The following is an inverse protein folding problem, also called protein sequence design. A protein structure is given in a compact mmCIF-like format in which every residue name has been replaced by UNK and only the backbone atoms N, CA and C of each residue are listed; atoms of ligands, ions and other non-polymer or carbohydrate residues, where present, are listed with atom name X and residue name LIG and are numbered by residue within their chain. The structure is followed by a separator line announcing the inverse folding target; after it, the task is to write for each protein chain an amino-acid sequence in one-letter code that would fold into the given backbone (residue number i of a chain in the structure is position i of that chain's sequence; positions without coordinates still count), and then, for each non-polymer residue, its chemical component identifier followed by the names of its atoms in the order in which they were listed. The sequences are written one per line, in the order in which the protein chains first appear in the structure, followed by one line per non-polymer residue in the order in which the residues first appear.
data_IF_013696752960
#
_entry.id   IF_013696752960
#
_cell.length_a   1.000
_cell.length_b   1.000
_cell.length_c   1.000
_cell.angle_alpha   90.00
_cell.angle_beta   90.00
_cell.angle_gamma   90.00
#
_symmetry.space_group_name_H-M   'P 1'
#
loop_
_entity.id
_entity.type
_entity.pdbx_description
1 polymer ?
#
# COMPACT_ATOMS: atom_id res chain seq x y z
N UNK A 1 -13.28 -3.26 4.66
CA UNK A 1 -13.99 -2.04 5.41
C UNK A 1 -13.22 -0.95 6.15
N UNK A 2 -13.11 0.25 5.08
CA UNK A 2 -11.83 1.35 5.51
C UNK A 2 -12.31 1.93 6.68
N UNK A 3 -13.71 2.32 7.17
CA UNK A 3 -13.77 2.79 8.53
C UNK A 3 -13.64 2.12 9.73
N UNK A 4 -13.38 0.54 9.92
CA UNK A 4 -13.20 -0.31 10.78
C UNK A 4 -11.43 -0.52 10.58
N UNK A 5 -10.91 -0.20 9.07
CA UNK A 5 -9.22 -0.85 8.67
C UNK A 5 -8.51 0.67 9.19
N UNK A 6 -8.77 1.53 9.13
CA UNK A 6 -7.85 2.89 9.06
C UNK A 6 -7.79 3.10 10.50
N UNK A 7 -7.85 2.98 11.77
CA UNK A 7 -7.79 3.29 12.77
C UNK A 7 -7.14 2.16 13.75
N UNK A 8 -6.65 0.69 12.96
CA UNK A 8 -5.70 0.18 13.20
C UNK A 8 -4.32 0.23 12.66
N UNK A 9 -4.30 0.98 11.80
CA UNK A 9 -2.48 0.89 11.68
C UNK A 9 -1.56 1.79 12.28
N UNK A 10 -2.31 2.44 13.90
CA UNK A 10 -1.65 2.94 14.64
C UNK A 10 -1.44 2.27 16.08
N UNK A 11 -2.27 1.07 16.05
CA UNK A 11 -2.53 0.37 16.88
C UNK A 11 -0.91 -0.67 17.09
N UNK A 12 -1.81 -1.46 15.33
CA UNK A 12 -0.78 -2.38 14.71
C UNK A 12 0.54 -1.85 14.55
N UNK A 13 1.03 -0.85 14.51
CA UNK A 13 2.43 -0.12 14.24
C UNK A 13 2.88 0.00 15.73
N UNK A 14 2.51 0.66 16.56
CA UNK A 14 2.99 0.58 17.60
C UNK A 14 3.35 -0.85 18.55
N UNK A 15 2.50 -1.50 18.50
CA UNK A 15 2.32 -2.77 19.07
C UNK A 15 3.79 -3.83 18.57
N UNK A 16 3.45 -3.12 17.18
CA UNK A 16 4.89 -3.91 16.27
C UNK A 16 6.03 -3.51 16.86
N UNK A 17 6.05 -1.96 17.44
CA UNK A 17 7.34 -1.69 17.40
C UNK A 17 7.95 -0.92 16.13
N UNK A 18 6.77 -0.71 15.33
CA UNK A 18 7.17 0.05 13.67
C UNK A 18 7.28 1.39 14.23
N UNK A 19 6.67 2.09 15.49
CA UNK A 19 6.61 3.66 15.68
C UNK A 19 6.68 3.77 17.37
N UNK A 20 7.07 4.79 17.83
CA UNK A 20 6.78 5.08 19.13
C UNK A 20 5.71 5.90 19.57
N UNK A 21 5.95 5.57 20.96
CA UNK A 21 4.51 6.20 21.47
C UNK A 21 4.40 7.47 21.37
N UNK A 22 5.20 8.69 20.79
CA UNK A 22 4.87 9.84 20.34
C UNK A 22 3.89 9.79 19.41
N UNK A 23 4.55 9.29 18.63
CA UNK A 23 3.78 9.09 17.17
C UNK A 23 2.38 8.60 17.27
N UNK A 24 2.46 7.47 17.81
CA UNK A 24 1.23 6.81 18.09
C UNK A 24 0.41 7.73 18.62
N UNK A 25 0.49 8.72 19.55
CA UNK A 25 -0.83 9.51 20.18
C UNK A 25 -0.72 10.70 18.72
N UNK A 26 -0.08 11.13 18.33
CA UNK A 26 -0.59 11.38 17.35
C UNK A 26 -1.15 11.01 16.07
N UNK A 27 -0.71 9.55 15.70
CA UNK A 27 -1.54 9.15 14.45
C UNK A 27 -2.92 8.52 15.27
N UNK A 28 -3.15 8.40 16.31
CA UNK A 28 -4.32 8.18 16.85
C UNK A 28 -5.58 9.40 16.48
N UNK A 29 -5.34 10.52 17.07
CA UNK A 29 -5.67 11.51 16.95
C UNK A 29 -6.29 11.90 14.74
N UNK A 30 -5.09 11.60 14.05
CA UNK A 30 -5.40 11.77 12.72
C UNK A 30 -6.06 10.77 12.50
N UNK A 31 -6.22 9.23 12.50
CA UNK A 31 -7.04 8.25 12.18
C UNK A 31 -8.78 8.33 12.85
N UNK A 32 -8.61 9.05 13.95
CA UNK A 32 -9.89 9.43 14.28
C UNK A 32 -10.46 10.57 13.48
N UNK A 33 -10.17 11.52 12.28
CA UNK A 33 -10.60 12.44 12.39
C UNK A 33 -10.53 12.12 10.53
N UNK A 34 -9.82 11.00 10.43
CA UNK A 34 -10.10 9.84 8.96
C UNK A 34 -11.35 9.29 9.08
N UNK A 35 -11.82 8.74 10.20
CA UNK A 35 -13.07 8.14 10.64
C UNK A 35 -14.19 8.79 10.13
N UNK A 36 -13.95 10.05 11.02
CA UNK A 36 -14.74 11.25 10.87
C UNK A 36 -15.49 11.74 9.49
N UNK A 37 -14.36 11.76 8.45
CA UNK A 37 -14.10 12.34 7.79
C UNK A 37 -14.90 11.09 6.67
N UNK A 38 -14.50 9.85 6.98
CA UNK A 38 -15.00 8.12 5.92
C UNK A 38 -16.74 8.35 6.23
N UNK A 39 -17.48 8.88 7.66
CA UNK A 39 -18.20 9.07 7.54
C UNK A 39 -19.25 10.22 6.73
N UNK A 40 -18.36 11.11 5.87
CA UNK A 40 -18.58 12.09 5.59
C UNK A 40 -19.37 11.66 4.08
N UNK A 41 -18.69 10.58 3.86
CA UNK A 41 -18.90 10.20 1.81
C UNK A 41 -17.88 11.00 0.88
N UNK A 42 -17.46 11.64 1.41
CA UNK A 42 -17.02 13.02 0.76
C UNK A 42 -15.29 12.30 -0.04
N UNK A 43 -15.27 10.80 -0.42
CA UNK A 43 -14.13 10.19 -0.73
C UNK A 43 -12.78 10.77 -0.94
N UNK A 44 -13.04 11.12 -1.56
CA UNK A 44 -11.15 11.89 -2.35
C UNK A 44 -10.66 12.49 -0.84
N UNK A 45 -11.42 13.98 -0.24
CA UNK A 45 -10.68 14.10 0.90
C UNK A 45 -10.67 13.25 2.21
N UNK A 46 -11.38 12.32 2.87
CA UNK A 46 -11.38 11.47 3.30
C UNK A 46 -9.90 10.40 2.72
N UNK A 47 -10.58 9.55 1.31
CA UNK A 47 -9.23 9.39 1.41
C UNK A 47 -7.21 10.09 1.06
N UNK A 48 -6.93 11.23 0.93
CA UNK A 48 -6.03 11.81 1.10
C UNK A 48 -5.33 11.64 3.03
N UNK A 49 -6.95 12.35 3.21
CA UNK A 49 -5.97 12.72 5.18
C UNK A 49 -5.88 11.32 4.99
N UNK A 50 -6.91 10.05 5.20
CA UNK A 50 -6.30 8.69 5.76
C UNK A 50 -4.92 8.07 5.07
N UNK A 51 -4.41 8.49 4.11
CA UNK A 51 -3.46 8.04 3.23
C UNK A 51 -2.24 8.48 3.59
N UNK A 52 -2.51 10.05 4.32
CA UNK A 52 -1.17 11.22 5.05
C UNK A 52 -0.90 10.12 6.35
N UNK A 53 -1.60 9.38 6.93
CA UNK A 53 -1.60 9.27 8.57
C UNK A 53 -0.90 8.21 7.90
N UNK A 54 -1.50 6.90 7.08
CA UNK A 54 -0.81 5.76 6.96
C UNK A 54 0.93 6.16 6.62
N UNK A 55 0.96 7.18 5.39
CA UNK A 55 2.38 7.31 4.82
C UNK A 55 2.89 8.13 6.18
N UNK A 56 2.61 8.62 7.18
CA UNK A 56 3.53 8.58 8.28
C UNK A 56 3.81 7.65 8.98
N UNK A 57 3.54 7.07 8.71
CA UNK A 57 4.04 5.43 9.16
C UNK A 57 4.87 4.49 8.70
N UNK A 58 4.76 4.39 7.43
CA UNK A 58 5.43 3.97 6.08
C UNK A 58 6.71 4.90 5.99
N UNK A 59 6.87 5.90 6.34
CA UNK A 59 8.13 7.01 5.95
C UNK A 59 7.78 6.93 4.08
N UNK A 60 8.73 6.69 3.35
CA UNK A 60 9.17 7.51 1.88
C UNK A 60 8.09 6.31 1.22
N UNK A 61 7.25 7.10 0.04
CA UNK A 61 6.91 6.34 -0.06
C UNK A 61 7.12 5.07 -1.45
N UNK A 62 8.44 5.53 -1.87
CA UNK A 62 9.03 4.67 -2.79
C UNK A 62 10.23 3.73 -1.94
N UNK A 63 10.51 4.51 -0.75
CA UNK A 63 11.38 3.35 -0.30
C UNK A 63 11.19 3.56 1.08
N UNK A 64 10.11 2.64 1.89
CA UNK A 64 9.34 2.60 3.00
C UNK A 64 10.26 2.35 4.21
N UNK A 65 10.24 2.24 5.39
CA UNK A 65 11.05 2.06 6.92
C UNK A 65 11.44 0.62 6.57
N UNK A 66 9.79 -0.13 6.43
CA UNK A 66 9.61 -1.37 6.17
C UNK A 66 8.79 -1.98 4.94
N UNK A 67 8.73 -3.45 4.85
CA UNK A 67 8.19 -3.62 4.09
C UNK A 67 6.50 -3.32 4.02
N UNK A 68 5.85 -2.97 3.34
CA UNK A 68 4.75 -2.71 3.29
C UNK A 68 3.54 -3.89 3.62
N UNK A 69 3.82 -5.19 3.30
CA UNK A 69 3.40 -6.56 3.18
C UNK A 69 3.78 -7.43 4.14
N UNK A 70 4.99 -7.09 4.74
CA UNK A 70 5.66 -7.85 5.79
C UNK A 70 6.32 -7.44 6.42
N UNK A 71 6.14 -7.18 7.65
CA UNK A 71 7.01 -5.93 8.52
C UNK A 71 8.05 -6.17 9.47
N UNK A 72 8.56 -7.79 9.22
CA UNK A 72 9.67 -8.39 9.53
C UNK A 72 10.84 -7.96 8.49
N UNK A 73 10.37 -7.43 7.23
CA UNK A 73 11.68 -7.82 6.21
C UNK A 73 11.60 -6.06 5.72
N UNK A 74 12.77 -6.08 5.15
CA UNK A 74 12.90 -4.64 4.82
C UNK A 74 12.66 -4.59 3.21
N UNK A 75 11.70 -3.46 2.75
CA UNK A 75 11.93 -3.25 1.09
C UNK A 75 12.62 -3.40 -0.01
N UNK A 76 13.16 -4.38 0.03
CA UNK A 76 14.61 -4.72 -0.74
C UNK A 76 14.32 -4.16 -2.78
N UNK A 77 13.19 -4.25 -3.01
CA UNK A 77 12.67 -4.30 -4.23
C UNK A 77 11.65 -3.16 -4.74
N UNK A 78 11.85 -1.94 -4.21
CA UNK A 78 10.96 -0.82 -4.64
C UNK A 78 10.35 -1.12 -6.17
N UNK A 79 9.37 -0.60 -6.66
CA UNK A 79 8.04 0.48 -5.72
C UNK A 79 7.20 -0.85 -4.43
N UNK A 80 6.99 -2.39 -4.75
CA UNK A 80 6.61 -3.51 -4.67
C UNK A 80 6.99 -4.01 -3.83
N UNK A 81 8.31 -3.54 -3.24
CA UNK A 81 9.14 -4.55 -2.06
C UNK A 81 9.30 -6.08 -2.16
N UNK A 82 8.73 -6.79 -3.40
CA UNK A 82 9.33 -7.59 -3.37
C UNK A 82 9.90 -7.99 -5.16
N UNK A 83 10.67 -9.15 -6.04
CA UNK A 83 11.09 -9.33 -6.86
C UNK A 83 10.17 -10.39 -7.50
N UNK A 84 9.50 -9.30 -8.42
CA UNK A 84 8.07 -9.92 -9.25
C UNK A 84 8.88 -10.71 -10.73
N UNK A 85 10.37 -10.07 -10.74
CA UNK A 85 10.93 -10.43 -11.99
C UNK A 85 10.11 -12.17 -12.59
N UNK A 86 10.46 -13.03 -12.13
CA UNK A 86 9.99 -14.64 -12.10
C UNK A 86 8.45 -14.64 -12.88
N UNK A 87 7.68 -13.99 -12.59
CA UNK A 87 6.52 -13.49 -12.98
C UNK A 87 6.32 -13.12 -13.90
N UNK A 88 6.92 -11.68 -14.26
CA UNK A 88 6.91 -11.09 -15.76
C UNK A 88 8.06 -12.07 -16.61
N UNK A 89 8.78 -13.02 -16.12
CA UNK A 89 9.69 -12.95 -17.29
C UNK A 89 9.05 -14.41 -17.77
N UNK A 90 7.70 -15.19 -16.83
CA UNK A 90 7.05 -16.31 -17.33
C UNK A 90 6.26 -15.61 -18.24
N UNK A 91 5.12 -14.51 -18.33
CA UNK A 91 3.89 -13.95 -18.47
C UNK A 91 4.23 -13.28 -19.84
N UNK A 92 5.84 -12.90 -20.11
CA UNK A 92 6.38 -12.03 -21.57
C UNK A 92 7.01 -13.18 -21.97
N UNK A 93 6.86 -14.60 -21.34
CA UNK A 93 7.70 -15.29 -22.99
C UNK A 93 6.60 -15.74 -23.74
N UNK A 94 7.07 -15.31 -25.34
CA UNK A 94 6.22 -15.82 -26.38
C UNK A 94 5.68 -17.58 -26.34
N UNK A 95 5.91 -18.05 -26.27
CA UNK A 95 5.70 -19.40 -25.98
C UNK A 95 4.61 -19.65 -24.81
N UNK A 96 4.31 -18.79 -23.85
CA UNK A 96 3.63 -19.35 -23.11
C UNK A 96 2.38 -18.17 -23.09
N UNK A 97 2.84 -16.99 -23.90
CA UNK A 97 1.15 -15.92 -24.12
C UNK A 97 0.51 -17.13 -25.52
N UNK A 98 1.38 -17.60 -26.67
CA UNK A 98 0.75 -18.25 -27.90
C UNK A 98 -0.28 -19.02 -27.36
N UNK A 99 0.47 -20.24 -25.63
CA UNK A 99 -0.47 -21.09 -25.19
C UNK A 99 -1.46 -20.43 -24.54
N UNK A 100 -1.33 -19.79 -23.66
CA UNK A 100 -2.86 -18.82 -23.01
C UNK A 100 -3.42 -17.80 -24.17
N UNK A 101 -3.12 -17.97 -25.26
CA UNK A 101 -3.94 -17.19 -26.68
C UNK A 101 -3.65 -15.81 -26.34
N UNK A 102 -3.00 -14.91 -25.86
CA UNK A 102 -2.65 -13.55 -25.60
C UNK A 102 -1.60 -12.92 -26.42
N UNK A 103 -0.84 -13.02 -27.39
CA UNK A 103 -0.34 -12.57 -28.03
C UNK A 103 -0.90 -11.28 -28.51
N UNK A 104 0.52 -10.24 -28.32
CA UNK A 104 0.27 -8.90 -28.55
C UNK A 104 -0.28 -8.35 -27.86
N UNK A 105 -0.45 -8.76 -26.90
CA UNK A 105 -0.57 -7.90 -25.60
C UNK A 105 0.67 -7.92 -24.45
N UNK A 106 0.51 -6.89 -23.82
CA UNK A 106 1.65 -6.57 -22.60
C UNK A 106 1.29 -6.93 -21.42
N UNK A 107 1.99 -7.60 -20.60
CA UNK A 107 1.84 -8.26 -19.44
C UNK A 107 2.87 -6.68 -18.81
N UNK A 108 2.22 -6.51 -17.33
CA UNK A 108 2.77 -5.67 -16.12
C UNK A 108 1.47 -6.36 -14.65
N UNK A 109 2.07 -5.86 -13.79
CA UNK A 109 1.36 -6.01 -12.39
C UNK A 109 0.79 -5.10 -12.02
N UNK A 110 1.02 -4.00 -12.45
CA UNK A 110 0.02 -2.94 -12.22
C UNK A 110 -0.41 -1.60 -13.04
N UNK A 111 -1.63 -1.57 -13.55
CA UNK A 111 -2.05 -0.73 -14.22
C UNK A 111 -2.32 1.18 -13.14
N UNK A 112 -1.02 1.80 -13.73
CA UNK A 112 -1.35 3.27 -12.79
C UNK A 112 -2.52 4.10 -13.28
N UNK A 113 -3.21 3.83 -14.77
CA UNK A 113 -4.54 4.84 -15.20
C UNK A 113 -5.69 4.11 -14.61
N UNK A 114 -5.31 2.79 -14.21
CA UNK A 114 -6.57 2.26 -13.48
C UNK A 114 -6.64 2.72 -12.18
N UNK A 115 -5.04 2.51 -11.23
CA UNK A 115 -4.92 2.96 -10.19
C UNK A 115 -5.84 4.27 -9.59
N UNK A 116 -5.70 5.18 -10.68
CA UNK A 116 -5.59 7.04 -10.37
C UNK A 116 -7.02 6.69 -10.95
N UNK A 117 -8.03 6.13 -11.68
CA UNK A 117 -9.03 6.22 -12.18
C UNK A 117 -10.40 6.17 -11.03
#
# INVERSE_FOLDING_TARGET
DPYTQYPEYDTFAYENGLIKKPEYEVLKGAFKACDALINTGIWPISLELCQVAVTAILGNPIKPRFNVYDIRESCDHPPMCYDFSPADNLMTDPAIQKILGVEGRKWKECNMVVHTA
#
